data_IF_560014979602
#
_entry.id   IF_560014979602
#
_cell.length_a   1.000
_cell.length_b   1.000
_cell.length_c   1.000
_cell.angle_alpha   90.00
_cell.angle_beta   90.00
_cell.angle_gamma   90.00
#
_symmetry.space_group_name_H-M   'P 1'
#
loop_
_entity.id
_entity.type
_entity.pdbx_description
1 polymer ?
#
# COMPACT_ATOMS: atom_id res chain seq x y z
N UNK A 1 44.94 -37.55 44.56
CA UNK A 1 45.44 -36.48 44.03
C UNK A 1 45.00 -36.61 42.25
N UNK A 2 45.36 -37.54 41.72
CA UNK A 2 44.92 -37.27 40.36
C UNK A 2 43.61 -37.73 39.53
N UNK A 3 42.78 -38.22 40.62
CA UNK A 3 41.01 -38.63 39.69
C UNK A 3 40.60 -37.14 40.28
N UNK A 4 40.62 -36.41 40.94
CA UNK A 4 40.45 -35.00 41.26
C UNK A 4 41.09 -34.16 39.84
N UNK A 5 41.72 -33.91 39.45
CA UNK A 5 42.69 -33.26 38.29
C UNK A 5 41.90 -33.78 36.69
N UNK A 6 41.19 -35.00 36.93
CA UNK A 6 40.78 -35.34 35.11
C UNK A 6 38.99 -34.80 35.33
N UNK A 7 38.46 -34.90 36.18
CA UNK A 7 37.66 -34.43 36.90
C UNK A 7 37.74 -32.52 36.08
N UNK A 8 38.41 -32.19 36.97
CA UNK A 8 38.20 -30.28 36.34
C UNK A 8 38.70 -30.26 35.25
N UNK A 9 39.54 -31.23 34.32
CA UNK A 9 40.03 -30.78 33.01
C UNK A 9 38.56 -30.87 31.78
N UNK A 10 37.63 -32.39 32.41
CA UNK A 10 36.62 -32.28 31.61
C UNK A 10 35.48 -31.05 31.80
N UNK A 11 35.27 -30.39 32.90
CA UNK A 11 34.18 -29.62 32.92
C UNK A 11 34.89 -28.51 32.25
N UNK A 12 36.31 -27.91 32.12
CA UNK A 12 37.15 -26.80 31.60
C UNK A 12 36.54 -27.36 29.69
N UNK A 13 36.75 -28.64 29.17
CA UNK A 13 36.26 -29.05 27.72
C UNK A 13 35.29 -28.63 27.60
N UNK A 14 34.02 -28.87 28.67
CA UNK A 14 32.25 -28.65 28.44
C UNK A 14 32.00 -27.39 27.99
N UNK A 15 32.86 -26.29 28.80
CA UNK A 15 32.29 -24.73 28.85
C UNK A 15 33.07 -24.37 27.67
N UNK A 16 34.07 -24.39 26.97
CA UNK A 16 34.44 -23.90 25.47
C UNK A 16 33.77 -24.43 24.12
N UNK A 17 32.57 -25.09 24.59
CA UNK A 17 31.71 -25.81 23.36
C UNK A 17 30.30 -24.97 23.51
N UNK A 18 30.06 -23.27 23.50
CA UNK A 18 29.18 -22.51 22.58
C UNK A 18 29.04 -21.31 22.72
N UNK A 19 29.68 -21.07 21.80
CA UNK A 19 29.43 -19.80 21.30
C UNK A 19 29.33 -19.10 19.61
N UNK A 20 29.22 -20.31 18.85
CA UNK A 20 29.14 -20.18 17.64
C UNK A 20 27.40 -19.48 17.62
N UNK A 21 27.33 -17.94 18.14
CA UNK A 21 26.06 -17.93 17.59
C UNK A 21 26.68 -17.61 16.04
N UNK A 22 25.85 -18.33 15.51
CA UNK A 22 25.50 -17.81 13.93
C UNK A 22 24.73 -16.55 14.35
N UNK A 23 25.48 -15.45 13.76
CA UNK A 23 25.43 -13.98 13.34
C UNK A 23 24.39 -14.57 12.03
N UNK A 24 22.74 -14.55 12.41
CA UNK A 24 22.17 -13.70 10.87
C UNK A 24 22.74 -13.45 10.56
N UNK A 25 23.25 -13.38 8.89
CA UNK A 25 24.19 -12.91 8.39
C UNK A 25 22.82 -11.64 8.42
N UNK A 26 22.81 -10.18 8.16
CA UNK A 26 21.92 -9.30 7.91
C UNK A 26 21.42 -9.52 6.39
N UNK A 27 20.52 -9.79 5.85
CA UNK A 27 20.53 -9.44 4.56
C UNK A 27 20.39 -7.74 3.76
N UNK A 28 21.68 -7.97 3.09
CA UNK A 28 21.92 -6.61 2.60
C UNK A 28 21.96 -6.59 1.54
N UNK A 29 21.29 -5.87 0.87
CA UNK A 29 20.62 -5.43 -0.55
C UNK A 29 21.65 -4.45 -0.99
N UNK A 30 22.16 -4.63 -2.30
CA UNK A 30 23.12 -3.92 -3.28
C UNK A 30 21.99 -3.34 -4.37
N UNK A 31 21.79 -1.77 -4.10
CA UNK A 31 20.50 -0.96 -4.84
C UNK A 31 21.26 -0.27 -5.90
N UNK A 32 20.73 -0.59 -7.14
CA UNK A 32 21.27 0.13 -8.14
C UNK A 32 19.89 0.79 -8.95
N UNK A 33 20.68 1.78 -9.54
CA UNK A 33 20.16 2.89 -10.22
C UNK A 33 20.43 3.02 -12.08
N UNK A 34 20.05 2.52 -12.81
CA UNK A 34 20.72 2.42 -14.23
C UNK A 34 22.15 2.31 -14.20
N UNK A 35 22.08 1.10 -13.74
CA UNK A 35 23.42 0.29 -13.20
C UNK A 35 24.45 1.07 -12.57
N UNK A 36 23.90 1.88 -11.74
CA UNK A 36 25.14 2.60 -10.96
C UNK A 36 24.73 2.35 -9.29
N UNK A 37 25.49 2.05 -8.96
CA UNK A 37 25.00 1.82 -7.18
C UNK A 37 24.75 3.13 -6.78
N UNK A 38 23.16 2.85 -6.07
CA UNK A 38 22.87 3.95 -5.36
C UNK A 38 22.72 3.87 -3.55
N UNK A 39 23.00 4.87 -3.14
CA UNK A 39 23.47 5.10 -1.57
C UNK A 39 22.46 4.75 -0.74
N UNK A 40 21.94 4.57 0.15
CA UNK A 40 20.80 4.86 0.95
C UNK A 40 21.20 4.48 1.97
N UNK A 41 20.71 5.64 3.26
CA UNK A 41 20.91 5.64 4.41
C UNK A 41 20.98 4.71 5.71
N UNK A 42 20.02 3.77 5.19
CA UNK A 42 19.78 2.37 5.61
C UNK A 42 19.55 1.17 4.64
N UNK A 43 19.62 0.21 5.11
CA UNK A 43 19.69 -1.17 4.36
C UNK A 43 17.90 -1.43 3.90
N UNK A 44 17.52 -1.39 2.95
CA UNK A 44 15.86 -2.20 2.32
C UNK A 44 15.80 -3.12 3.44
N UNK A 45 14.55 -2.58 3.88
CA UNK A 45 13.92 -3.50 4.80
C UNK A 45 12.57 -4.37 4.46
N UNK A 46 12.56 -6.03 5.00
CA UNK A 46 11.20 -6.79 4.70
C UNK A 46 10.48 -6.94 5.91
N UNK A 47 9.65 -6.24 5.62
CA UNK A 47 8.22 -6.10 6.96
C UNK A 47 7.85 -8.01 7.00
N UNK A 48 7.38 -8.98 6.24
CA UNK A 48 7.34 -9.81 5.92
C UNK A 48 7.80 -10.97 5.29
N UNK A 49 8.59 -11.87 5.53
CA UNK A 49 9.30 -12.83 4.63
C UNK A 49 8.47 -13.23 3.78
N UNK A 50 7.83 -13.74 4.20
CA UNK A 50 6.13 -14.87 3.33
C UNK A 50 6.08 -14.27 2.27
N UNK A 51 6.39 -12.50 2.18
CA UNK A 51 5.81 -11.70 0.37
C UNK A 51 6.71 -11.43 -0.19
N UNK A 52 7.69 -12.04 -1.01
CA UNK A 52 8.83 -11.33 -1.88
C UNK A 52 8.72 -10.32 -2.51
N UNK A 53 7.27 -9.59 -2.56
CA UNK A 53 6.99 -8.47 -3.39
C UNK A 53 7.71 -6.83 -1.97
N UNK A 54 7.07 -7.33 -0.44
CA UNK A 54 7.26 -6.06 0.76
C UNK A 54 8.48 -5.97 0.82
N UNK A 55 8.83 -5.17 -0.26
CA UNK A 55 10.40 -4.53 0.33
C UNK A 55 10.14 -2.95 0.54
N UNK A 56 10.71 -2.45 1.68
CA UNK A 56 10.93 -1.08 1.91
C UNK A 56 11.95 -0.14 1.75
N UNK A 57 12.03 1.01 1.78
CA UNK A 57 13.40 1.56 1.11
C UNK A 57 12.87 3.11 2.17
N UNK A 58 14.21 3.35 2.44
CA UNK A 58 14.13 4.90 3.47
C UNK A 58 13.59 6.02 2.29
N UNK A 59 12.77 6.30 2.38
CA UNK A 59 12.11 7.28 1.50
C UNK A 59 12.67 8.91 0.86
N UNK A 60 13.56 9.21 1.88
CA UNK A 60 14.15 10.16 1.51
C UNK A 60 15.65 10.40 0.91
N UNK A 61 16.64 9.34 1.39
CA UNK A 61 17.54 9.13 1.21
C UNK A 61 17.54 8.27 -0.87
N UNK A 62 15.89 7.30 -0.97
CA UNK A 62 15.59 6.97 -2.10
C UNK A 62 15.60 8.66 -3.05
N UNK A 63 14.84 9.17 -2.78
CA UNK A 63 14.07 10.46 -3.46
C UNK A 63 14.85 11.33 -4.15
N UNK A 64 16.30 11.07 -2.90
CA UNK A 64 17.27 12.16 -3.43
C UNK A 64 18.42 11.30 -4.31
N UNK A 65 18.52 9.88 -4.22
CA UNK A 65 19.10 9.23 -5.33
C UNK A 65 18.62 9.18 -6.56
N UNK A 66 17.08 9.27 -7.10
CA UNK A 66 16.60 9.48 -7.71
C UNK A 66 16.32 10.61 -8.19
N UNK A 67 17.69 11.87 -7.71
CA UNK A 67 16.72 13.12 -8.27
C UNK A 67 16.15 14.61 -7.18
N UNK A 68 15.70 13.93 -6.85
CA UNK A 68 14.72 14.93 -6.14
C UNK A 68 15.84 15.96 -5.51
N UNK A 69 15.29 17.56 -5.28
CA UNK A 69 16.11 19.20 -4.86
C UNK A 69 15.89 18.95 -3.07
N UNK A 70 15.24 18.59 -3.19
CA UNK A 70 14.35 18.86 -1.61
C UNK A 70 14.12 18.12 -0.88
N UNK A 71 14.66 17.09 0.15
CA UNK A 71 14.15 16.02 0.92
C UNK A 71 14.21 16.41 2.46
N UNK A 72 12.66 16.41 3.12
CA UNK A 72 12.55 16.84 4.53
C UNK A 72 11.58 16.00 5.28
N UNK A 73 12.13 15.65 6.59
CA UNK A 73 10.44 15.29 6.85
C UNK A 73 10.67 16.22 7.98
N UNK A 74 9.05 15.95 8.39
CA UNK A 74 8.58 17.07 9.56
C UNK A 74 7.60 16.30 10.64
N UNK A 75 8.81 16.44 11.98
CA UNK A 75 8.22 15.69 13.02
C UNK A 75 7.42 16.22 14.12
N UNK A 76 6.50 17.44 13.67
CA UNK A 76 5.07 17.23 14.05
C UNK A 76 3.96 16.78 13.29
N UNK A 77 4.16 16.19 11.54
CA UNK A 77 3.32 15.84 11.15
C UNK A 77 3.36 14.66 10.82
N UNK A 78 4.97 14.00 11.03
CA UNK A 78 5.37 12.78 10.96
C UNK A 78 4.89 12.56 9.51
N UNK A 79 5.34 13.28 9.09
CA UNK A 79 5.44 13.49 6.76
C UNK A 79 6.93 13.72 6.51
N UNK A 80 6.80 12.93 5.65
CA UNK A 80 8.10 13.02 4.38
C UNK A 80 7.80 13.99 3.30
N UNK A 81 8.71 14.75 2.83
CA UNK A 81 8.51 15.32 1.54
C UNK A 81 9.85 15.11 0.60
N UNK A 82 9.67 14.68 -0.61
CA UNK A 82 10.92 14.88 -1.99
C UNK A 82 9.93 15.83 -2.65
N UNK A 83 10.83 16.57 -3.26
CA UNK A 83 10.44 17.80 -4.23
C UNK A 83 11.68 17.47 -5.29
N UNK A 84 10.75 17.24 -6.54
CA UNK A 84 11.21 16.72 -7.55
C UNK A 84 11.52 18.73 -8.45
N UNK A 85 11.87 18.42 -9.78
CA UNK A 85 11.44 19.66 -10.26
C UNK A 85 10.22 20.37 -10.97
N UNK A 86 9.77 19.06 -11.08
CA UNK A 86 7.83 19.79 -11.72
C UNK A 86 7.18 19.36 -10.48
N UNK A 87 7.47 18.18 -9.71
CA UNK A 87 6.35 17.73 -8.55
C UNK A 87 6.76 17.16 -7.54
N UNK A 88 6.14 16.99 -6.31
CA UNK A 88 6.92 16.50 -5.45
C UNK A 88 5.77 14.88 -4.67
N UNK A 89 6.28 14.54 -3.88
CA UNK A 89 6.07 13.10 -3.34
C UNK A 89 5.96 13.51 -1.34
N UNK A 90 4.80 13.26 -1.26
CA UNK A 90 4.40 13.52 -0.52
C UNK A 90 3.64 12.38 0.84
N UNK A 91 4.32 11.58 1.49
CA UNK A 91 3.61 10.46 2.57
C UNK A 91 3.99 10.95 4.39
N UNK A 92 2.80 10.36 5.06
CA UNK A 92 2.70 10.28 5.87
C UNK A 92 2.89 8.90 6.78
N UNK A 93 3.56 9.27 7.88
CA UNK A 93 3.29 7.77 8.83
C UNK A 93 1.90 7.28 9.29
N UNK A 94 1.73 6.05 8.78
CA UNK A 94 0.71 4.65 8.99
C UNK A 94 -0.04 5.09 8.28
N UNK A 95 -0.08 5.90 7.06
CA UNK A 95 -0.76 6.30 5.51
C UNK A 95 -1.01 5.46 4.52
N UNK A 96 -1.96 5.22 4.14
CA UNK A 96 -2.17 3.66 3.42
C UNK A 96 -1.69 3.94 1.49
N UNK A 97 -1.11 5.28 1.68
CA UNK A 97 -0.72 5.63 0.53
C UNK A 97 0.24 6.73 0.60
N UNK A 98 0.76 7.32 -1.03
CA UNK A 98 1.75 8.93 -1.12
C UNK A 98 0.91 9.56 -2.35
N UNK A 99 1.05 10.46 -2.14
CA UNK A 99 0.56 11.86 -3.05
C UNK A 99 1.86 11.95 -3.43
N UNK A 100 1.56 11.70 -5.00
CA UNK A 100 2.32 11.93 -6.28
C UNK A 100 1.85 12.73 -7.48
N UNK A 101 2.01 14.05 -7.69
CA UNK A 101 1.48 14.98 -9.14
C UNK A 101 0.02 14.50 -9.42
N UNK A 102 -0.48 14.86 -7.86
CA UNK A 102 -2.34 14.62 -8.03
C UNK A 102 -2.56 13.75 -7.80
N UNK A 103 -2.29 12.44 -7.98
CA UNK A 103 -2.71 10.65 -7.84
C UNK A 103 -1.95 10.40 -6.43
N UNK A 104 -2.86 9.64 -5.88
CA UNK A 104 -2.81 8.84 -4.49
C UNK A 104 -2.47 7.65 -5.09
N UNK A 105 -1.45 7.01 -4.60
CA UNK A 105 -0.53 5.82 -4.71
C UNK A 105 -0.89 4.83 -3.74
N UNK A 106 -1.66 3.31 -3.77
CA UNK A 106 -1.63 2.53 -3.35
C UNK A 106 -0.21 2.17 -2.20
N UNK A 107 -0.03 2.22 -0.63
CA UNK A 107 1.05 1.69 -0.20
C UNK A 107 0.24 0.62 1.23
N UNK A 108 0.22 -0.68 0.37
CA UNK A 108 -0.61 -1.77 1.02
C UNK A 108 -0.67 -1.88 2.82
N UNK A 109 0.35 -1.66 2.79
CA UNK A 109 0.64 -1.92 4.77
C UNK A 109 1.45 -0.87 4.93
N UNK A 110 1.42 0.49 4.46
CA UNK A 110 1.06 1.93 4.99
C UNK A 110 2.82 2.15 4.82
N UNK A 111 3.19 3.59 5.35
CA UNK A 111 4.12 3.92 5.21
C UNK A 111 4.50 3.74 6.16
N UNK A 112 5.80 3.74 6.97
CA UNK A 112 6.43 3.32 8.01
C UNK A 112 7.70 3.95 8.60
N UNK A 113 7.56 3.91 10.18
CA UNK A 113 9.11 4.02 10.77
C UNK A 113 9.39 3.07 10.99
N UNK A 114 10.96 2.47 10.51
CA UNK A 114 11.60 1.35 10.79
C UNK A 114 12.96 1.39 11.31
N UNK A 115 13.06 1.34 12.58
CA UNK A 115 14.76 1.36 13.21
C UNK A 115 15.00 2.99 13.06
N UNK A 116 13.69 3.76 13.47
CA UNK A 116 13.77 4.97 13.11
C UNK A 116 13.89 5.87 12.08
N UNK A 117 13.96 5.62 10.89
CA UNK A 117 13.75 5.93 9.26
C UNK A 117 12.44 5.70 8.67
N UNK A 118 11.94 7.01 8.27
CA UNK A 118 10.78 6.79 7.30
C UNK A 118 10.90 6.05 5.92
N UNK A 119 10.19 4.99 6.53
CA UNK A 119 10.13 3.61 4.90
C UNK A 119 8.92 4.20 4.27
N UNK A 120 9.08 3.69 3.21
CA UNK A 120 7.61 3.56 1.88
C UNK A 120 8.37 2.11 1.41
N UNK A 121 7.01 1.22 0.75
CA UNK A 121 7.58 0.15 -0.29
C UNK A 121 7.85 0.59 -1.87
N UNK A 122 8.70 -0.08 -1.87
CA UNK A 122 9.83 0.46 -3.16
C UNK A 122 8.49 0.44 -4.38
N UNK A 123 7.94 -0.39 -4.46
CA UNK A 123 7.51 -0.64 -5.53
C UNK A 123 5.58 0.81 -5.98
N UNK A 124 5.68 1.26 -4.68
CA UNK A 124 5.03 2.60 -4.62
C UNK A 124 5.89 3.62 -4.87
N UNK A 125 6.99 3.81 -4.50
CA UNK A 125 8.06 4.87 -4.74
C UNK A 125 8.14 4.64 -6.37
N UNK A 126 8.96 3.71 -6.85
CA UNK A 126 9.07 3.35 -7.87
C UNK A 126 7.71 3.66 -9.41
N UNK A 127 6.46 3.63 -9.09
CA UNK A 127 5.10 4.20 -9.69
C UNK A 127 5.04 5.65 -9.44
N UNK A 128 5.32 6.23 -8.31
CA UNK A 128 5.48 7.66 -8.11
C UNK A 128 6.68 8.13 -9.20
N UNK A 129 7.64 7.66 -9.47
CA UNK A 129 8.70 8.10 -10.25
C UNK A 129 8.99 7.23 -11.74
N UNK A 130 7.33 6.90 -12.24
CA UNK A 130 7.56 6.40 -13.50
C UNK A 130 9.04 5.37 -13.96
N UNK A 131 9.43 4.67 -12.57
CA UNK A 131 10.41 3.84 -12.80
C UNK A 131 9.97 2.02 -12.90
N UNK A 132 10.87 1.58 -12.91
CA UNK A 132 10.74 -0.04 -12.95
C UNK A 132 11.71 -0.40 -12.34
N UNK A 133 11.53 -1.88 -11.56
CA UNK A 133 12.68 -2.36 -10.71
C UNK A 133 12.55 -3.96 -10.92
N UNK A 134 13.55 -4.81 -10.38
CA UNK A 134 13.65 -6.04 -10.71
C UNK A 134 14.32 -6.18 -9.25
N UNK A 135 13.82 -7.50 -8.74
CA UNK A 135 14.35 -7.83 -7.23
C UNK A 135 15.12 -9.05 -7.23
N UNK A 136 16.02 -8.98 -6.79
CA UNK A 136 16.87 -10.23 -7.15
C UNK A 136 17.92 -11.21 -5.58
N UNK A 137 16.27 -12.06 -4.79
CA UNK A 137 16.45 -12.26 -3.52
C UNK A 137 17.83 -13.32 -3.45
N UNK A 138 18.04 -13.95 -4.52
CA UNK A 138 19.49 -15.30 -4.41
C UNK A 138 20.76 -13.99 -3.97
N UNK A 139 20.88 -12.93 -4.52
CA UNK A 139 22.06 -12.16 -4.98
C UNK A 139 21.63 -11.37 -3.97
N UNK A 140 20.88 -10.72 -3.16
CA UNK A 140 20.36 -9.63 -2.23
C UNK A 140 20.33 -8.56 -3.45
N UNK A 141 20.09 -8.05 -4.44
CA UNK A 141 19.87 -6.92 -5.57
C UNK A 141 18.52 -6.43 -5.77
N UNK A 142 18.42 -5.17 -5.68
CA UNK A 142 17.22 -4.20 -6.48
C UNK A 142 18.13 -3.28 -7.63
N UNK A 143 17.47 -4.05 -8.76
CA UNK A 143 18.13 -3.41 -9.69
C UNK A 143 16.66 -2.60 -10.43
N UNK A 144 16.88 -0.56 -10.01
CA UNK A 144 15.83 0.16 -10.60
C UNK A 144 16.29 0.64 -11.86
N UNK A 145 15.52 0.89 -12.68
CA UNK A 145 16.10 1.77 -13.90
C UNK A 145 14.94 2.93 -14.28
N UNK A 146 15.13 4.19 -14.40
CA UNK A 146 14.61 5.16 -14.15
C UNK A 146 13.64 5.22 -15.75
N UNK A 147 12.16 5.70 -15.23
CA UNK A 147 11.94 6.00 -16.59
C UNK A 147 11.41 7.32 -16.77
N UNK A 148 10.59 8.10 -17.56
CA UNK A 148 10.48 9.65 -17.87
C UNK A 148 11.03 10.46 -16.56
N UNK A 149 10.44 10.01 -15.57
CA UNK A 149 10.25 10.50 -14.19
C UNK A 149 9.26 11.42 -13.26
N UNK A 150 8.24 11.40 -14.10
CA UNK A 150 7.05 12.32 -13.71
C UNK A 150 5.40 11.08 -14.35
N UNK A 151 5.21 10.49 -13.59
CA UNK A 151 3.88 9.93 -13.52
C UNK A 151 2.64 11.02 -14.73
N UNK A 152 1.91 10.73 -14.86
CA UNK A 152 0.79 11.19 -15.77
C UNK A 152 0.23 12.05 -14.32
N UNK A 153 0.23 13.21 -14.72
CA UNK A 153 -1.17 13.72 -13.46
C UNK A 153 -2.59 13.43 -12.82
N UNK A 154 -2.83 14.00 -11.90
CA UNK A 154 -3.53 13.29 -11.22
C UNK A 154 -5.04 13.86 -12.27
N UNK A 155 -4.91 15.04 -12.79
CA UNK A 155 -6.21 15.54 -13.74
C UNK A 155 -6.18 14.94 -15.03
N UNK A 156 -5.37 14.56 -15.28
CA UNK A 156 -5.21 13.34 -17.11
C UNK A 156 -5.69 12.41 -16.89
N UNK A 157 -5.34 11.61 -15.29
CA UNK A 157 -5.59 10.19 -15.29
C UNK A 157 -6.69 9.75 -14.78
N UNK A 158 -7.30 11.09 -14.06
CA UNK A 158 -9.04 10.50 -13.47
C UNK A 158 -10.00 10.99 -14.40
N UNK A 159 -10.81 10.63 -14.58
CA UNK A 159 -12.08 11.09 -15.24
C UNK A 159 -12.84 11.46 -14.18
N UNK A 160 -13.16 12.80 -14.23
CA UNK A 160 -13.67 13.50 -13.67
C UNK A 160 -14.94 13.18 -12.95
N UNK A 161 -15.77 12.65 -13.95
CA UNK A 161 -17.15 12.30 -13.45
C UNK A 161 -16.90 10.89 -12.76
N UNK A 162 -16.08 9.92 -12.92
CA UNK A 162 -15.89 8.73 -12.52
C UNK A 162 -15.72 8.63 -11.09
N UNK A 163 -14.63 9.56 -11.12
CA UNK A 163 -14.05 10.42 -9.40
C UNK A 163 -15.21 10.93 -8.39
N UNK A 164 -15.87 12.23 -9.18
CA UNK A 164 -17.12 12.57 -8.65
C UNK A 164 -18.14 11.43 -8.31
N UNK A 165 -18.22 10.77 -8.67
CA UNK A 165 -19.54 10.05 -8.17
C UNK A 165 -18.99 8.84 -7.42
N UNK A 166 -17.67 8.23 -7.73
CA UNK A 166 -17.31 7.28 -7.07
C UNK A 166 -16.82 7.44 -5.37
N UNK A 167 -16.35 9.03 -5.08
CA UNK A 167 -16.34 9.60 -3.68
C UNK A 167 -17.76 9.83 -3.02
N UNK A 168 -18.70 10.16 -3.90
CA UNK A 168 -20.00 10.02 -3.00
C UNK A 168 -20.68 9.22 -2.96
N UNK A 169 -20.45 7.99 -3.42
CA UNK A 169 -21.58 6.36 -3.04
C UNK A 169 -20.19 5.86 -2.10
N UNK A 170 -18.79 6.39 -1.85
CA UNK A 170 -18.10 5.76 -0.85
C UNK A 170 -18.55 6.65 0.27
N UNK A 171 -18.75 8.07 0.43
CA UNK A 171 -19.13 8.77 1.50
C UNK A 171 -20.19 8.65 2.07
N UNK A 172 -21.74 8.26 1.25
CA UNK A 172 -22.84 7.54 1.41
C UNK A 172 -22.95 6.46 2.03
N UNK A 173 -21.87 5.45 1.81
CA UNK A 173 -22.17 4.15 2.29
C UNK A 173 -21.06 4.03 3.33
N UNK A 174 -19.67 4.77 3.37
CA UNK A 174 -19.00 4.49 4.20
C UNK A 174 -17.95 5.47 4.64
N UNK A 175 -18.62 6.67 4.82
CA UNK A 175 -18.11 7.91 5.45
C UNK A 175 -17.76 7.53 6.83
N UNK A 176 -18.36 6.77 7.84
CA UNK A 176 -17.81 6.61 8.90
C UNK A 176 -16.77 4.97 8.91
N UNK A 177 -16.81 4.47 7.74
CA UNK A 177 -15.88 3.16 8.37
C UNK A 177 -14.65 4.26 8.29
N UNK A 178 -13.86 2.55 8.34
CA UNK A 178 -12.13 2.91 8.33
C UNK A 178 -11.72 3.59 6.92
N UNK A 179 -10.68 3.86 6.63
CA UNK A 179 -10.24 4.21 5.62
C UNK A 179 -10.20 2.70 4.39
N UNK A 180 -9.45 1.88 4.77
CA UNK A 180 -9.88 0.19 3.89
C UNK A 180 -11.50 -0.02 3.96
N UNK A 181 -12.22 0.23 4.70
CA UNK A 181 -13.85 -0.09 4.08
C UNK A 181 -14.02 1.31 3.39
N UNK A 182 -13.60 2.34 3.49
CA UNK A 182 -14.39 3.07 2.07
C UNK A 182 -13.65 2.78 0.97
N UNK A 183 -11.91 2.71 0.63
CA UNK A 183 -11.53 2.20 -0.77
C UNK A 183 -12.67 0.91 -0.73
N UNK A 184 -12.89 0.08 -0.08
CA UNK A 184 -13.52 -1.75 0.23
C UNK A 184 -14.83 -1.32 -1.04
N UNK A 185 -15.36 0.18 -0.55
CA UNK A 185 -17.13 0.27 -0.99
C UNK A 185 -16.81 0.89 -2.88
N UNK A 186 -15.66 1.53 -2.67
CA UNK A 186 -15.22 1.82 -4.22
C UNK A 186 -14.78 0.70 -5.28
N UNK A 187 -13.80 -0.51 -4.08
CA UNK A 187 -13.45 -1.35 -5.31
C UNK A 187 -14.87 -2.30 -5.91
N UNK A 188 -15.83 -2.77 -4.84
CA UNK A 188 -17.46 -3.25 -5.17
C UNK A 188 -17.79 -2.53 -6.23
N UNK A 189 -17.61 -1.27 -6.56
CA UNK A 189 -18.45 -0.66 -7.34
C UNK A 189 -17.64 -0.78 -8.75
N UNK A 190 -16.03 -0.89 -8.52
CA UNK A 190 -15.58 -0.98 -10.01
C UNK A 190 -15.35 -2.19 -10.35
N UNK A 191 -15.33 -3.50 -9.24
CA UNK A 191 -15.85 -4.60 -9.66
C UNK A 191 -16.85 -4.76 -10.53
N UNK A 192 -17.81 -3.98 -10.43
CA UNK A 192 -19.44 -4.54 -10.85
C UNK A 192 -19.19 -4.18 -12.38
N UNK A 193 -18.24 -2.54 -12.55
CA UNK A 193 -18.30 -2.36 -13.72
C UNK A 193 -17.71 -3.39 -14.66
N UNK A 194 -16.15 -3.58 -14.05
CA UNK A 194 -15.27 -4.58 -14.26
C UNK A 194 -15.57 -6.08 -14.76
N UNK A 195 -17.45 -6.29 -14.23
CA UNK A 195 -17.98 -7.58 -14.09
C UNK A 195 -18.16 -8.39 -15.85
N UNK A 196 -17.86 -9.26 -16.53
CA UNK A 196 -18.03 -9.77 -17.41
C UNK A 196 -19.39 -10.13 -17.07
N UNK A 197 -20.20 -9.53 -18.55
CA UNK A 197 -21.68 -9.99 -19.02
C UNK A 197 -22.67 -8.50 -18.67
N UNK A 198 -23.87 -8.91 -18.95
CA UNK A 198 -24.70 -7.84 -18.85
C UNK A 198 -25.60 -8.00 -17.42
N UNK A 199 -24.91 -8.34 -16.32
CA UNK A 199 -25.16 -8.10 -14.89
C UNK A 199 -25.56 -6.71 -14.37
N UNK A 200 -24.27 -5.95 -14.65
CA UNK A 200 -24.05 -4.80 -14.16
C UNK A 200 -23.82 -3.95 -15.27
N UNK A 201 -24.38 -2.48 -15.19
CA UNK A 201 -23.91 -1.84 -16.20
C UNK A 201 -22.28 -1.55 -15.76
N UNK A 202 -21.71 -1.14 -17.29
CA UNK A 202 -20.36 -1.05 -17.47
C UNK A 202 -19.68 0.50 -17.42
N UNK A 203 -20.50 1.27 -16.29
CA UNK A 203 -19.60 2.86 -16.04
C UNK A 203 -20.31 2.52 -14.18
N UNK A 204 -19.51 3.62 -13.95
CA UNK A 204 -19.56 4.18 -12.39
C UNK A 204 -21.25 4.66 -12.19
N UNK A 205 -21.35 5.42 -13.12
CA UNK A 205 -22.37 6.12 -13.01
C UNK A 205 -23.10 5.18 -13.26
N UNK A 206 -23.57 3.93 -13.72
CA UNK A 206 -24.63 3.27 -14.37
C UNK A 206 -24.88 2.59 -12.97
N UNK A 207 -23.42 1.61 -12.67
CA UNK A 207 -23.37 0.92 -11.63
C UNK A 207 -24.24 1.44 -10.26
N UNK A 208 -23.83 2.68 -9.93
CA UNK A 208 -24.28 3.18 -8.63
C UNK A 208 -26.21 3.70 -8.59
N UNK A 209 -26.53 3.98 -9.88
CA UNK A 209 -28.01 4.48 -10.02
C UNK A 209 -28.80 3.09 -10.96
N UNK A 210 -28.12 1.78 -10.98
CA UNK A 210 -28.75 0.84 -10.97
C UNK A 210 -30.01 0.54 -10.17
N UNK A 211 -30.91 0.45 -10.42
CA UNK A 211 -32.15 0.12 -9.38
C UNK A 211 -31.94 -0.74 -8.46
N UNK A 212 -32.19 0.15 -7.45
CA UNK A 212 -32.48 -0.87 -6.11
C UNK A 212 -30.83 -1.56 -5.94
N UNK A 213 -29.54 -0.91 -6.00
CA UNK A 213 -28.48 -1.33 -5.45
C UNK A 213 -27.95 -0.82 -4.48
N UNK A 214 -28.08 0.68 -4.88
CA UNK A 214 -27.33 1.56 -3.43
C UNK A 214 -28.65 2.65 -2.77
N UNK A 215 -29.47 2.40 -1.81
CA UNK A 215 -30.51 3.26 -1.06
C UNK A 215 -29.80 4.58 -0.75
N UNK A 216 -28.62 5.24 -0.74
CA UNK A 216 -27.91 6.96 -0.94
C UNK A 216 -28.64 7.63 -2.50
N UNK A 217 -29.07 6.55 -3.56
CA UNK A 217 -29.68 6.97 -5.07
C UNK A 217 -31.19 7.11 -4.49
N UNK A 218 -32.30 6.50 -3.71
CA UNK A 218 -33.42 6.70 -3.48
C UNK A 218 -33.46 7.85 -2.37
N UNK A 219 -32.41 8.00 -1.38
CA UNK A 219 -32.79 8.65 -0.29
C UNK A 219 -32.56 10.70 -0.24
N UNK A 220 -31.49 9.97 -1.83
CA UNK A 220 -30.59 11.50 -1.96
C UNK A 220 -29.36 11.68 -1.13
N UNK A 221 -29.37 10.70 -0.38
CA UNK A 221 -28.06 11.33 0.10
C UNK A 221 -26.55 10.94 -0.43
N UNK A 222 -26.35 10.37 -1.72
CA UNK A 222 -25.34 10.40 -3.22
C UNK A 222 -25.16 12.00 -3.27
N UNK A 223 -25.94 12.60 -3.10
CA UNK A 223 -25.61 14.65 -3.44
C UNK A 223 -25.08 15.05 -2.25
N UNK A 224 -24.71 14.78 -1.10
CA UNK A 224 -24.43 15.00 0.07
C UNK A 224 -22.31 15.20 -0.53
N UNK A 225 -21.77 16.27 0.31
CA UNK A 225 -20.49 16.36 0.07
C UNK A 225 -19.33 15.77 0.72
N UNK A 226 -18.50 14.69 0.02
CA UNK A 226 -17.60 13.80 0.12
C UNK A 226 -16.72 14.65 1.13
N UNK A 227 -16.04 13.91 2.47
CA UNK A 227 -14.39 14.37 2.76
C UNK A 227 -13.96 14.06 1.94
N UNK A 228 -12.42 14.82 2.50
CA UNK A 228 -11.16 14.71 1.71
C UNK A 228 -10.86 13.06 2.24
N UNK A 229 -10.56 12.36 2.70
CA UNK A 229 -10.42 10.66 3.28
C UNK A 229 -11.28 10.10 1.85
N UNK A 230 -12.73 10.51 1.67
CA UNK A 230 -13.38 9.66 0.83
C UNK A 230 -13.01 9.69 -0.62
N UNK A 231 -12.51 11.47 -0.86
CA UNK A 231 -11.74 11.46 -2.26
C UNK A 231 -10.78 11.05 -2.27
N UNK A 232 -9.63 10.79 -1.36
CA UNK A 232 -8.88 9.65 -1.36
C UNK A 232 -8.38 8.20 -1.27
N UNK A 233 -9.67 7.71 -0.84
CA UNK A 233 -10.63 6.72 -0.75
C UNK A 233 -10.97 6.11 -2.14
N UNK A 234 -11.84 6.71 -3.11
CA UNK A 234 -12.17 6.81 -4.51
C UNK A 234 -10.73 6.87 -5.68
N UNK A 235 -9.71 7.81 -5.43
CA UNK A 235 -8.75 7.80 -5.83
C UNK A 235 -8.06 6.67 -5.73
N UNK A 236 -7.83 6.12 -4.63
CA UNK A 236 -7.06 4.99 -4.41
C UNK A 236 -7.92 3.61 -5.02
N UNK A 237 -8.56 3.39 -4.70
CA UNK A 237 -9.94 2.26 -5.78
C UNK A 237 -9.55 2.08 -7.23
N UNK A 238 -9.66 3.42 -7.97
CA UNK A 238 -9.06 3.93 -9.17
C UNK A 238 -7.70 3.46 -9.47
N UNK A 239 -6.50 3.82 -8.83
CA UNK A 239 -5.11 3.51 -8.78
C UNK A 239 -5.23 1.66 -8.54
N UNK A 240 -6.18 1.14 -8.57
CA UNK A 240 -6.50 -0.40 -8.39
C UNK A 240 -6.06 -1.23 -6.94
N UNK A 241 -5.86 -0.22 -5.96
CA UNK A 241 -5.89 -0.80 -4.64
C UNK A 241 -7.36 -1.79 -4.34
N UNK A 242 -7.23 -2.83 -3.93
CA UNK A 242 -8.28 -4.25 -4.26
C UNK A 242 -8.07 -4.64 -2.53
N UNK A 243 -8.95 -3.83 -1.10
CA UNK A 243 -8.87 -4.48 -0.07
C UNK A 243 -9.88 -5.73 -0.29
N UNK A 244 -10.75 -5.80 -0.94
CA UNK A 244 -11.72 -6.97 -1.12
C UNK A 244 -11.53 -7.89 -2.52
N UNK A 245 -10.60 -7.96 -3.07
CA UNK A 245 -10.62 -8.49 -3.97
C UNK A 245 -11.63 -8.28 -5.24
N UNK A 246 -12.03 -9.56 -5.30
CA UNK A 246 -13.31 -9.40 -6.78
C UNK A 246 -14.52 -9.66 -6.34
N UNK A 247 -14.69 -8.99 -4.59
CA UNK A 247 -15.58 -9.01 -4.74
C UNK A 247 -16.97 -7.94 -4.85
N UNK A 248 -18.05 -8.54 -4.99
CA UNK A 248 -19.34 -7.77 -5.89
C UNK A 248 -20.56 -7.37 -5.14
N UNK A 249 -20.33 -7.79 -3.73
CA UNK A 249 -21.71 -7.25 -2.59
C UNK A 249 -21.00 -6.71 -1.54
N UNK A 250 -21.48 -5.92 -0.55
CA UNK A 250 -21.40 -5.85 1.01
C UNK A 250 -22.15 -5.60 1.56
N UNK A 251 -22.33 -5.78 2.92
CA UNK A 251 -23.99 -4.98 3.89
C UNK A 251 -23.20 -5.36 4.99
N UNK A 252 -24.32 -4.42 5.98
CA UNK A 252 -24.11 -4.00 7.43
C UNK A 252 -23.80 -5.22 7.91
N UNK A 253 -24.95 -6.17 7.69
CA UNK A 253 -25.08 -7.65 8.14
C UNK A 253 -24.95 -9.23 7.65
N UNK A 254 -24.52 -9.82 8.39
CA UNK A 254 -24.05 -10.96 7.69
C UNK A 254 -25.35 -12.01 7.02
N UNK A 255 -26.30 -11.74 8.05
CA UNK A 255 -27.82 -12.28 7.51
C UNK A 255 -28.63 -11.42 6.72
N UNK A 256 -27.60 -11.48 5.52
CA UNK A 256 -28.85 -10.66 3.96
C UNK A 256 -28.84 -11.89 2.86
N UNK A 257 -29.38 -11.30 1.77
CA UNK A 257 -29.58 -11.88 0.96
C UNK A 257 -28.33 -12.37 0.26
N UNK A 258 -27.18 -11.69 0.21
CA UNK A 258 -25.56 -12.09 -0.14
C UNK A 258 -25.00 -13.14 0.73
N UNK A 259 -25.28 -12.48 2.15
CA UNK A 259 -24.76 -14.11 2.91
C UNK A 259 -25.20 -15.27 2.86
N UNK A 260 -26.91 -15.47 2.20
CA UNK A 260 -27.57 -16.34 2.26
C UNK A 260 -26.87 -16.74 0.74
N UNK A 261 -26.34 -16.30 -0.06
CA UNK A 261 -26.22 -16.49 -1.56
C UNK A 261 -25.06 -16.76 -2.37
N UNK A 262 -23.99 -15.76 -1.84
CA UNK A 262 -22.56 -15.60 -2.14
C UNK A 262 -21.64 -15.86 -1.32
N UNK A 263 -20.31 -16.53 -1.94
CA UNK A 263 -19.05 -16.85 -1.00
C UNK A 263 -18.89 -15.98 -0.32
N UNK A 264 -19.27 -15.93 1.36
CA UNK A 264 -18.20 -14.77 1.77
C UNK A 264 -16.93 -14.47 1.77
N UNK A 265 -15.84 -13.87 1.84
CA UNK A 265 -14.49 -12.76 1.28
C UNK A 265 -14.25 -12.94 2.56
N UNK A 266 -14.56 -11.40 3.09
CA UNK A 266 -14.00 -10.83 4.29
C UNK A 266 -14.97 -10.00 5.38
N UNK A 267 -14.48 -9.58 6.27
CA UNK A 267 -15.61 -8.32 7.34
C UNK A 267 -14.32 -7.30 7.24
N UNK A 268 -14.68 -5.67 6.80
CA UNK A 268 -13.68 -4.65 7.42
C UNK A 268 -14.45 -3.54 8.04
N UNK A 269 -14.43 -3.25 8.75
CA UNK A 269 -14.89 -2.21 9.76
C UNK A 269 -16.48 -2.93 9.81
N UNK A 270 -17.29 -2.12 9.99
CA UNK A 270 -19.07 -2.32 9.76
C UNK A 270 -19.18 -3.06 8.55
N UNK A 271 -18.35 -3.77 7.54
CA UNK A 271 -19.19 -4.51 6.35
C UNK A 271 -19.03 -5.67 5.91
N UNK A 272 -19.73 -6.87 5.53
CA UNK A 272 -19.31 -8.14 5.23
C UNK A 272 -19.21 -7.59 3.75
N UNK A 273 -18.02 -8.66 3.34
CA UNK A 273 -18.03 -8.51 2.01
C UNK A 273 -17.81 -10.04 1.36
N UNK A 274 -18.37 -9.91 -0.29
CA UNK A 274 -18.96 -11.29 -0.80
C UNK A 274 -18.60 -11.25 -2.13
N UNK A 275 -18.30 -12.41 -2.77
CA UNK A 275 -17.74 -12.72 -4.33
C UNK A 275 -19.05 -13.06 -4.93
#
# INVERSE_FOLDING_TARGET
MIKRLITAAICLALLLSFAITAAATEETFTVTLDGEEMLLEVQPARIDSSIESDIYVPMLSFCEGMGAKVVKWDEESRSALAVFREFAIDATEDDLYITANGRCLYAEYGCKIIDGVFMVQLSTLCKALDAVYELDFENYTISIISGEGIITSGDEFYNEEDLFWLARIIWAEAGNQSFDGQIAVGNVVLNRVNFPGNRFPDTIYGVIFQKNQFQPTDNGTIYNNPTPECWAAAKLALEGAKPVGDCLYFAALKECWAGYNRTFYCKIGGHYFWL
#
